data_IF_259239770746
#
_entry.id   IF_259239770746
#
_cell.length_a   1.000
_cell.length_b   1.000
_cell.length_c   1.000
_cell.angle_alpha   90.00
_cell.angle_beta   90.00
_cell.angle_gamma   90.00
#
_symmetry.space_group_name_H-M   'P 1'
#
loop_
_entity.id
_entity.type
_entity.pdbx_description
1 polymer ?
#
# COMPACT_ATOMS: atom_id res chain seq x y z
N UNK A 1 -16.00 -18.13 37.07
CA UNK A 1 -14.42 -17.28 37.38
C UNK A 1 -14.26 -16.48 36.66
N UNK A 2 -15.02 -15.12 36.57
CA UNK A 2 -14.19 -13.79 35.65
C UNK A 2 -13.06 -13.36 36.10
N UNK A 3 -12.19 -13.41 34.88
CA UNK A 3 -10.15 -13.07 34.91
C UNK A 3 -10.50 -12.12 34.20
N UNK A 4 -10.28 -10.94 35.47
CA UNK A 4 -9.59 -9.57 34.73
C UNK A 4 -8.04 -9.49 34.74
N UNK A 5 -8.04 -9.95 33.28
CA UNK A 5 -6.62 -9.92 33.21
C UNK A 5 -6.47 -7.95 32.71
N UNK A 6 -5.70 -7.76 33.64
CA UNK A 6 -5.00 -6.02 33.50
C UNK A 6 -3.80 -6.44 32.47
N UNK A 7 -3.72 -5.67 31.52
CA UNK A 7 -3.14 -5.66 29.90
C UNK A 7 -1.87 -4.43 31.03
N UNK A 8 -0.35 -5.51 31.07
CA UNK A 8 0.68 -4.92 31.05
C UNK A 8 1.05 -4.04 30.24
N UNK A 9 1.29 -2.76 30.16
CA UNK A 9 1.31 -1.35 29.25
C UNK A 9 3.41 -1.33 29.36
N UNK A 10 3.85 -1.56 28.06
CA UNK A 10 5.19 -1.98 28.02
C UNK A 10 6.18 -1.01 26.92
N UNK A 11 5.80 0.40 28.21
CA UNK A 11 6.57 1.86 27.81
C UNK A 11 8.24 0.99 28.21
N UNK A 12 8.78 0.93 27.30
CA UNK A 12 10.58 0.74 26.62
C UNK A 12 11.13 2.23 26.86
N UNK A 13 11.05 2.88 27.77
CA UNK A 13 12.12 3.83 27.87
C UNK A 13 13.28 3.49 29.14
N UNK A 14 14.56 2.77 28.81
CA UNK A 14 15.28 2.66 29.49
C UNK A 14 17.06 2.29 28.61
N UNK A 15 17.37 3.61 28.03
CA UNK A 15 18.52 3.88 28.02
C UNK A 15 18.98 4.79 28.43
N UNK A 16 19.35 4.98 29.62
CA UNK A 16 20.36 5.47 30.58
C UNK A 16 21.42 5.30 30.60
N UNK A 17 22.15 5.82 29.67
CA UNK A 17 23.97 5.12 29.75
C UNK A 17 24.14 6.60 30.62
N UNK A 18 24.63 6.69 31.45
CA UNK A 18 25.49 6.81 32.65
C UNK A 18 26.62 7.60 32.16
N UNK A 19 26.85 8.45 31.69
CA UNK A 19 28.13 9.36 31.41
C UNK A 19 28.46 10.99 32.43
N UNK A 20 28.80 10.60 33.71
CA UNK A 20 29.23 11.72 34.97
C UNK A 20 30.34 12.24 34.35
N UNK A 21 30.26 13.57 33.82
CA UNK A 21 31.63 14.15 33.35
C UNK A 21 30.75 15.11 33.98
N UNK A 22 31.95 16.28 34.51
CA UNK A 22 31.16 17.84 35.07
C UNK A 22 31.70 18.85 34.64
N UNK A 23 31.40 19.81 34.87
CA UNK A 23 31.76 21.16 35.03
C UNK A 23 31.47 21.98 33.53
N UNK A 24 31.41 22.95 34.02
CA UNK A 24 31.42 24.54 33.20
C UNK A 24 30.99 24.93 31.30
N UNK A 25 29.72 25.87 31.90
CA UNK A 25 29.94 27.15 31.32
C UNK A 25 30.64 27.48 29.70
N UNK A 26 29.72 27.76 28.92
CA UNK A 26 29.70 28.28 27.63
C UNK A 26 28.55 28.76 27.00
N UNK A 27 28.29 29.76 27.53
CA UNK A 27 27.55 30.66 26.60
C UNK A 27 28.36 31.05 25.10
N UNK A 28 28.09 30.40 24.13
CA UNK A 28 28.48 30.84 22.81
C UNK A 28 27.16 30.84 22.04
N UNK A 29 26.84 31.72 21.73
CA UNK A 29 26.11 32.27 20.81
C UNK A 29 27.04 32.01 19.34
N UNK A 30 26.30 31.67 18.59
CA UNK A 30 26.88 30.79 17.09
C UNK A 30 25.48 30.52 16.56
N UNK A 31 24.77 30.75 15.32
CA UNK A 31 25.24 31.27 14.22
C UNK A 31 24.05 31.85 13.11
N UNK A 32 24.04 33.35 12.90
CA UNK A 32 23.93 33.73 11.71
C UNK A 32 23.66 32.94 10.42
N UNK A 33 22.40 32.46 9.58
CA UNK A 33 22.47 32.31 8.14
C UNK A 33 21.48 31.73 8.12
N UNK A 34 19.99 32.22 7.44
CA UNK A 34 19.43 32.63 6.87
C UNK A 34 19.45 33.23 5.33
N UNK A 35 19.44 31.81 4.63
CA UNK A 35 19.51 31.94 3.03
C UNK A 35 19.30 30.77 2.49
N UNK A 36 18.30 30.26 2.00
CA UNK A 36 18.20 30.65 0.28
C UNK A 36 17.09 30.47 0.14
N UNK A 37 16.98 31.09 -0.75
CA UNK A 37 15.93 31.35 -1.72
C UNK A 37 16.00 30.69 -2.85
N UNK A 38 15.13 29.53 -2.82
CA UNK A 38 15.46 28.36 -4.00
C UNK A 38 13.92 28.56 -5.03
N UNK A 39 14.25 28.64 -6.18
CA UNK A 39 12.85 28.78 -6.79
C UNK A 39 12.54 27.18 -6.95
N UNK A 40 11.09 27.16 -6.53
CA UNK A 40 10.11 26.09 -6.98
C UNK A 40 9.47 26.82 -7.72
N UNK A 41 9.80 27.05 -8.86
CA UNK A 41 8.81 26.81 -10.37
C UNK A 41 8.85 25.46 -10.90
N UNK A 42 7.58 25.01 -9.88
CA UNK A 42 7.78 23.59 -11.07
C UNK A 42 6.36 23.67 -11.95
N UNK A 43 6.69 24.06 -13.06
CA UNK A 43 5.39 23.88 -14.00
C UNK A 43 4.69 23.04 -14.24
N UNK A 44 3.60 23.03 -14.81
CA UNK A 44 2.62 22.35 -15.48
C UNK A 44 2.63 20.90 -15.14
N UNK A 45 1.45 20.49 -13.69
CA UNK A 45 0.70 19.62 -14.02
C UNK A 45 -0.50 19.22 -13.99
N UNK A 46 -1.30 20.07 -15.23
CA UNK A 46 -2.46 19.91 -15.42
C UNK A 46 -2.99 18.64 -15.10
N UNK A 47 -3.39 17.79 -13.73
CA UNK A 47 -3.86 16.20 -13.44
C UNK A 47 -5.33 16.81 -13.55
N UNK A 48 -6.03 17.02 -14.69
CA UNK A 48 -6.86 16.85 -14.35
C UNK A 48 -8.23 16.77 -13.63
N UNK A 49 -9.31 17.91 -14.37
CA UNK A 49 -10.39 17.97 -13.97
C UNK A 49 -11.30 16.91 -13.60
N UNK A 50 -10.85 15.52 -12.71
CA UNK A 50 -12.44 15.17 -12.24
C UNK A 50 -13.07 15.66 -11.43
N UNK A 51 -13.63 16.87 -12.04
CA UNK A 51 -15.21 17.52 -11.78
C UNK A 51 -16.51 15.99 -12.16
N UNK A 52 -16.26 14.68 -11.48
CA UNK A 52 -17.38 13.73 -11.85
C UNK A 52 -17.73 12.93 -10.23
N UNK A 53 -17.48 13.91 -9.18
CA UNK A 53 -17.73 12.92 -7.88
C UNK A 53 -19.35 12.82 -7.57
N UNK A 54 -20.23 12.66 -8.56
CA UNK A 54 -21.19 12.04 -8.12
C UNK A 54 -21.15 11.15 -7.56
N UNK A 55 -20.96 11.04 -6.08
CA UNK A 55 -21.35 9.74 -5.19
C UNK A 55 -21.34 8.68 -5.92
N UNK A 56 -20.33 7.95 -6.63
CA UNK A 56 -20.01 6.68 -7.05
C UNK A 56 -20.93 5.19 -6.61
N UNK A 57 -21.62 5.15 -6.96
CA UNK A 57 -22.47 4.10 -6.25
C UNK A 57 -21.58 2.95 -5.55
N UNK A 58 -22.11 2.28 -4.42
CA UNK A 58 -21.13 1.54 -4.47
C UNK A 58 -21.07 0.02 -4.87
N UNK A 59 -22.46 -0.13 -6.46
CA UNK A 59 -22.53 -0.84 -7.25
C UNK A 59 -21.28 -0.58 -8.14
N UNK A 60 -21.14 0.50 -8.31
CA UNK A 60 -20.45 1.25 -9.61
C UNK A 60 -19.21 0.94 -9.31
N UNK A 61 -18.60 1.44 -8.25
CA UNK A 61 -17.28 0.73 -7.84
C UNK A 61 -16.83 -0.35 -7.39
N UNK A 62 -17.55 -1.54 -7.07
CA UNK A 62 -17.52 -2.88 -7.45
C UNK A 62 -17.46 -3.10 -8.63
N UNK A 63 -18.46 -2.81 -9.50
CA UNK A 63 -18.22 -3.19 -11.58
C UNK A 63 -16.76 -2.65 -11.47
N UNK A 64 -15.96 -1.06 -11.45
CA UNK A 64 -14.81 -1.36 -11.72
C UNK A 64 -13.50 -1.92 -11.00
N UNK A 65 -14.06 -2.31 -10.03
CA UNK A 65 -12.67 -3.58 -9.72
C UNK A 65 -12.73 -5.01 -10.44
N UNK A 66 -14.14 -4.98 -10.10
CA UNK A 66 -14.40 -6.35 -11.12
C UNK A 66 -13.83 -6.20 -12.69
N UNK A 67 -14.08 -5.08 -13.47
CA UNK A 67 -13.09 -4.55 -14.51
C UNK A 67 -11.50 -4.90 -14.58
N UNK A 68 -11.23 -3.88 -13.57
CA UNK A 68 -9.30 -4.02 -13.39
C UNK A 68 -9.31 -5.55 -12.95
N UNK A 69 -9.32 -5.96 -11.93
CA UNK A 69 -9.09 -7.42 -11.55
C UNK A 69 -9.29 -8.34 -12.68
N UNK A 70 -10.37 -8.70 -13.77
CA UNK A 70 -10.54 -9.13 -15.19
C UNK A 70 -9.38 -9.04 -15.95
N UNK A 71 -8.86 -7.40 -15.92
CA UNK A 71 -7.80 -7.19 -16.96
C UNK A 71 -6.55 -8.06 -16.50
N UNK A 72 -6.05 -7.67 -15.13
CA UNK A 72 -5.12 -8.09 -14.45
C UNK A 72 -5.00 -9.86 -14.59
N UNK A 73 -6.19 -10.42 -14.75
CA UNK A 73 -6.14 -11.99 -14.76
C UNK A 73 -5.53 -11.83 -16.36
N UNK A 74 -6.37 -11.25 -17.45
CA UNK A 74 -5.77 -12.01 -18.41
C UNK A 74 -4.28 -11.62 -18.76
N UNK A 75 -3.70 -10.55 -17.74
CA UNK A 75 -2.03 -10.00 -18.09
C UNK A 75 -1.27 -11.83 -17.34
N UNK A 76 -2.15 -11.94 -16.50
CA UNK A 76 -1.68 -12.84 -15.76
C UNK A 76 -1.26 -14.35 -16.54
N UNK A 77 -2.34 -14.52 -17.11
CA UNK A 77 -2.83 -15.73 -18.08
C UNK A 77 -1.41 -15.48 -19.42
N UNK A 78 -1.37 -14.10 -19.76
CA UNK A 78 -0.57 -14.29 -21.12
C UNK A 78 1.28 -14.61 -20.64
N UNK A 79 1.29 -13.54 -18.80
CA UNK A 79 2.61 -14.21 -18.43
C UNK A 79 3.01 -15.31 -18.06
N UNK A 80 1.98 -16.06 -17.50
CA UNK A 80 2.08 -17.67 -17.44
C UNK A 80 2.04 -18.18 -19.17
N UNK A 81 1.57 -18.07 -19.98
CA UNK A 81 2.03 -18.64 -21.47
C UNK A 81 3.05 -18.34 -21.25
N UNK A 82 4.11 -17.08 -21.56
CA UNK A 82 4.85 -16.35 -21.62
C UNK A 82 6.09 -17.26 -21.12
N UNK A 83 6.00 -17.38 -19.87
CA UNK A 83 6.83 -18.09 -18.73
C UNK A 83 7.31 -19.20 -18.72
N UNK A 84 5.98 -19.89 -19.05
CA UNK A 84 5.65 -21.25 -19.34
C UNK A 84 6.68 -21.69 -21.00
N UNK A 85 6.83 -21.37 -21.68
CA UNK A 85 7.64 -21.11 -23.11
C UNK A 85 9.20 -20.67 -22.88
N UNK A 86 9.16 -20.04 -21.43
CA UNK A 86 10.43 -19.71 -21.55
C UNK A 86 11.81 -20.54 -21.36
N UNK A 87 13.34 -20.12 -21.66
CA UNK A 87 14.19 -21.21 -21.58
C UNK A 87 14.66 -20.59 -20.07
N UNK A 88 13.76 -19.57 -19.26
CA UNK A 88 14.56 -19.24 -17.96
C UNK A 88 14.52 -20.39 -17.05
N UNK A 89 15.79 -21.16 -16.03
CA UNK A 89 15.69 -22.03 -15.40
C UNK A 89 14.85 -22.18 -13.98
N UNK A 90 14.22 -20.55 -13.71
CA UNK A 90 12.94 -20.25 -12.69
C UNK A 90 11.71 -20.53 -13.15
N UNK A 91 11.68 -20.85 -14.52
CA UNK A 91 10.51 -20.51 -15.08
C UNK A 91 9.40 -21.41 -14.47
N UNK A 92 9.57 -22.29 -13.84
CA UNK A 92 8.70 -23.38 -13.21
C UNK A 92 7.81 -22.70 -12.26
N UNK A 93 8.91 -21.93 -11.45
CA UNK A 93 8.75 -21.31 -9.90
C UNK A 93 7.90 -19.93 -10.13
N UNK A 94 7.98 -19.31 -11.32
CA UNK A 94 7.54 -18.15 -11.65
C UNK A 94 6.08 -18.57 -12.26
N UNK A 95 6.19 -19.34 -13.16
CA UNK A 95 4.46 -19.83 -13.16
C UNK A 95 3.61 -20.02 -12.19
N UNK A 96 4.06 -21.01 -11.38
CA UNK A 96 3.73 -21.66 -10.15
C UNK A 96 3.03 -20.05 -9.20
N UNK A 97 4.12 -19.34 -8.99
CA UNK A 97 3.93 -17.83 -8.47
C UNK A 97 2.96 -17.19 -9.01
N UNK A 98 2.89 -17.07 -10.34
CA UNK A 98 1.64 -16.44 -11.29
C UNK A 98 0.45 -17.61 -11.13
N UNK A 99 0.47 -19.04 -10.99
CA UNK A 99 -0.66 -19.69 -11.12
C UNK A 99 -1.12 -18.97 -9.54
N UNK A 100 -0.78 -19.40 -8.58
CA UNK A 100 -1.41 -18.98 -7.26
C UNK A 100 -1.83 -17.63 -7.26
N UNK A 101 -1.43 -16.39 -7.71
CA UNK A 101 -1.96 -15.04 -8.16
C UNK A 101 -3.31 -15.05 -8.85
N UNK A 102 -2.70 -15.62 -10.13
CA UNK A 102 -4.55 -16.27 -10.61
C UNK A 102 -5.81 -16.84 -9.64
N UNK A 103 -5.17 -17.74 -9.22
CA UNK A 103 -6.22 -18.03 -8.20
C UNK A 103 -6.36 -17.18 -6.81
N UNK A 104 -5.67 -16.38 -6.60
CA UNK A 104 -6.06 -15.39 -5.66
C UNK A 104 -7.09 -14.40 -5.98
N UNK A 105 -6.88 -13.88 -7.41
CA UNK A 105 -7.57 -12.99 -8.01
C UNK A 105 -9.14 -13.44 -8.40
N UNK A 106 -9.14 -14.87 -8.66
CA UNK A 106 -10.47 -15.65 -8.68
C UNK A 106 -11.40 -15.26 -7.58
N UNK A 107 -10.68 -15.35 -6.74
CA UNK A 107 -11.39 -15.55 -5.50
C UNK A 107 -11.92 -14.45 -4.98
N UNK A 108 -11.57 -13.14 -5.02
CA UNK A 108 -11.31 -11.71 -5.01
C UNK A 108 -12.64 -11.19 -5.90
N UNK A 109 -12.54 -11.87 -7.39
CA UNK A 109 -13.58 -11.59 -8.42
C UNK A 109 -15.44 -12.37 -7.49
N UNK A 110 -14.82 -13.37 -7.40
CA UNK A 110 -15.79 -14.36 -6.52
C UNK A 110 -16.59 -13.50 -5.18
N UNK A 111 -15.54 -12.81 -4.36
CA UNK A 111 -16.27 -12.17 -3.41
C UNK A 111 -17.33 -10.40 -3.80
N UNK A 112 -16.29 -10.09 -4.33
CA UNK A 112 -16.78 -9.01 -5.27
C UNK A 112 -18.30 -9.37 -6.42
N UNK A 113 -18.53 -10.32 -6.71
CA UNK A 113 -19.64 -10.85 -7.48
C UNK A 113 -20.44 -11.35 -6.83
N UNK A 114 -20.11 -11.94 -5.59
CA UNK A 114 -21.40 -12.21 -4.31
C UNK A 114 -22.16 -10.95 -3.86
N UNK A 115 -20.84 -9.87 -3.60
CA UNK A 115 -21.24 -8.52 -2.72
C UNK A 115 -22.23 -7.96 -3.95
N UNK A 116 -22.34 -7.82 -4.95
CA UNK A 116 -23.10 -6.69 -6.01
C UNK A 116 -24.26 -8.24 -6.15
N UNK A 117 -24.29 -8.80 -6.31
CA UNK A 117 -25.70 -9.91 -6.40
C UNK A 117 -26.27 -9.81 -5.01
N UNK A 118 -26.02 -9.64 -3.87
CA UNK A 118 -26.29 -9.28 -2.51
C UNK A 118 -27.01 -8.25 -2.83
N UNK A 119 -26.87 -6.77 -3.62
CA UNK A 119 -26.96 -5.72 -3.69
C UNK A 119 -28.15 -5.76 -5.02
N UNK A 120 -28.19 -6.24 -5.88
CA UNK A 120 -28.85 -6.62 -6.55
C UNK A 120 -30.41 -7.17 -6.51
N UNK A 121 -30.43 -8.28 -5.26
CA UNK A 121 -31.51 -8.82 -4.74
C UNK A 121 -31.57 -8.57 -3.73
N UNK A 122 -31.89 -7.22 -3.16
CA UNK A 122 -32.50 -6.21 -2.34
C UNK A 122 -33.34 -5.82 -2.42
#
# INVERSE_FOLDING_TARGET
MQINSNFINLNKNSSSNSANLKSDEANSKSENLQSDKSAILHDASNLVSETNNQSESSADVIKKQLEKLQKQLKEIEAAIKQASASKNPYAKEIVASLQSKKGAIFAQIMQLNAQLVKMQGA
#
